data_IF_484912337226
#
_entry.id   IF_484912337226
#
_cell.length_a   1.000
_cell.length_b   1.000
_cell.length_c   1.000
_cell.angle_alpha   90.00
_cell.angle_beta   90.00
_cell.angle_gamma   90.00
#
_symmetry.space_group_name_H-M   'P 1'
#
loop_
_entity.id
_entity.type
_entity.pdbx_description
1 polymer ?
#
# COMPACT_ATOMS: atom_id res chain seq x y z
N UNK A 1 -5.95 -22.13 5.85
CA UNK A 1 -7.62 -22.16 6.17
C UNK A 1 -8.22 -21.48 5.20
N UNK A 2 -9.73 -21.48 4.55
CA UNK A 2 -10.16 -20.99 3.58
C UNK A 2 -11.42 -20.80 4.54
N UNK A 3 -12.67 -19.98 3.63
CA UNK A 3 -14.25 -19.87 3.89
C UNK A 3 -14.42 -20.98 2.68
N UNK A 4 -15.69 -22.02 3.02
CA UNK A 4 -16.90 -22.69 2.34
C UNK A 4 -17.64 -21.76 2.20
N UNK A 5 -17.53 -21.28 0.41
CA UNK A 5 -18.18 -20.56 0.38
C UNK A 5 -19.76 -20.88 -0.39
N UNK A 6 -19.66 -22.11 -0.41
CA UNK A 6 -21.10 -23.05 -0.84
C UNK A 6 -22.13 -23.39 0.81
N UNK A 7 -21.50 -22.99 2.03
CA UNK A 7 -22.05 -22.55 2.79
C UNK A 7 -23.18 -21.17 2.92
N UNK A 8 -24.24 -20.98 3.03
CA UNK A 8 -25.25 -20.18 2.92
C UNK A 8 -25.15 -18.76 3.92
N UNK A 9 -24.53 -19.07 5.07
CA UNK A 9 -24.62 -17.81 6.09
C UNK A 9 -22.84 -17.43 5.82
N UNK A 10 -22.26 -18.42 5.18
CA UNK A 10 -20.63 -17.63 3.96
C UNK A 10 -21.12 -16.96 3.60
N UNK A 11 -21.72 -16.97 2.67
CA UNK A 11 -22.08 -16.74 1.10
C UNK A 11 -22.84 -15.28 1.50
N UNK A 12 -24.11 -15.02 2.11
CA UNK A 12 -24.44 -14.22 2.52
C UNK A 12 -23.72 -12.88 3.03
N UNK A 13 -22.63 -12.81 3.64
CA UNK A 13 -21.74 -12.40 4.36
C UNK A 13 -20.67 -11.83 3.96
N UNK A 14 -20.16 -12.50 2.62
CA UNK A 14 -18.64 -12.55 2.30
C UNK A 14 -17.81 -11.30 1.15
N UNK A 15 -19.26 -10.28 1.25
CA UNK A 15 -19.01 -9.01 0.78
C UNK A 15 -18.84 -7.93 1.93
N UNK A 16 -19.06 -8.52 3.05
CA UNK A 16 -19.21 -7.13 4.11
C UNK A 16 -17.81 -7.50 4.72
N UNK A 17 -17.57 -5.96 5.41
CA UNK A 17 -15.93 -6.00 6.11
C UNK A 17 -16.05 -4.28 6.22
N UNK A 18 -14.51 -4.64 6.87
CA UNK A 18 -14.37 -3.07 7.24
C UNK A 18 -13.36 -2.44 6.72
N UNK A 19 -13.33 -1.19 6.46
CA UNK A 19 -12.25 -0.61 5.36
C UNK A 19 -11.71 0.44 6.33
N UNK A 20 -9.89 0.81 5.87
CA UNK A 20 -9.54 1.98 6.90
C UNK A 20 -8.56 2.48 5.48
N UNK A 21 -7.85 3.44 5.42
CA UNK A 21 -6.76 3.76 4.54
C UNK A 21 -5.95 4.88 5.51
N UNK A 22 -4.74 5.06 4.95
CA UNK A 22 -3.46 5.83 5.32
C UNK A 22 -3.05 6.05 3.81
N UNK A 23 -3.12 7.24 3.85
CA UNK A 23 -2.57 7.99 2.20
C UNK A 23 -1.29 9.23 2.89
N UNK A 24 -0.32 9.14 2.39
CA UNK A 24 0.84 9.86 2.53
C UNK A 24 0.89 10.54 1.29
N UNK A 25 1.80 12.14 1.77
CA UNK A 25 2.01 12.97 0.64
C UNK A 25 2.63 14.19 0.79
N UNK A 26 3.86 14.26 0.13
CA UNK A 26 4.39 15.53 0.25
C UNK A 26 3.92 16.92 0.09
N UNK A 27 4.16 17.59 0.66
CA UNK A 27 4.21 19.55 0.47
C UNK A 27 5.10 20.12 0.17
N UNK A 28 4.83 20.64 -1.02
CA UNK A 28 5.69 21.57 -2.13
C UNK A 28 5.33 23.03 -1.66
N UNK A 29 6.56 23.74 -2.18
CA UNK A 29 6.04 25.24 -2.42
C UNK A 29 5.84 25.56 -3.80
N UNK A 30 5.53 26.79 -4.13
CA UNK A 30 4.97 27.44 -5.53
C UNK A 30 5.84 27.07 -6.56
N UNK A 31 6.85 26.91 -5.86
CA UNK A 31 8.41 26.80 -7.24
C UNK A 31 8.73 25.09 -7.07
N UNK A 32 8.07 24.04 -6.45
CA UNK A 32 8.25 22.91 -6.57
C UNK A 32 9.06 22.22 -6.13
N UNK A 33 9.70 22.98 -4.98
CA UNK A 33 11.01 22.37 -3.78
C UNK A 33 10.11 21.89 -2.97
N UNK A 34 10.23 20.76 -2.04
CA UNK A 34 9.90 20.31 -0.61
C UNK A 34 9.35 21.61 0.37
N UNK A 35 8.20 21.83 0.54
CA UNK A 35 8.05 22.76 1.46
C UNK A 35 9.00 22.62 2.88
N UNK A 36 8.94 23.49 3.57
CA UNK A 36 10.02 23.40 4.95
C UNK A 36 8.81 24.10 6.56
N UNK A 37 7.79 25.00 5.97
CA UNK A 37 7.17 25.10 7.01
C UNK A 37 6.47 24.15 7.98
N UNK A 38 6.20 24.45 9.16
CA UNK A 38 5.04 23.43 10.00
C UNK A 38 4.18 22.83 9.93
N UNK A 39 4.15 22.05 10.27
CA UNK A 39 3.15 20.94 9.84
C UNK A 39 1.90 21.62 10.27
N UNK A 40 0.95 22.11 9.26
CA UNK A 40 0.00 22.79 9.72
C UNK A 40 -1.52 22.17 10.39
N UNK A 41 -1.49 21.04 10.52
CA UNK A 41 -2.80 20.25 11.24
C UNK A 41 -2.15 19.30 12.57
N UNK A 42 -1.74 20.42 13.77
CA UNK A 42 -1.35 20.25 15.01
C UNK A 42 -2.71 19.30 15.53
N UNK A 43 -2.65 18.24 16.64
CA UNK A 43 -3.07 17.40 16.77
C UNK A 43 -4.28 17.14 16.34
N UNK A 44 -4.64 16.82 14.74
CA UNK A 44 -5.79 16.51 13.67
C UNK A 44 -5.89 14.79 14.02
N UNK A 45 -7.27 14.76 14.77
CA UNK A 45 -7.44 13.63 14.97
C UNK A 45 -7.12 12.27 13.22
N UNK A 46 -7.01 12.82 12.22
CA UNK A 46 -7.15 12.08 10.95
C UNK A 46 -6.24 12.62 10.36
N UNK A 47 -4.88 13.61 10.72
CA UNK A 47 -3.88 13.96 9.51
C UNK A 47 -2.95 14.38 10.57
N UNK A 48 -1.30 13.73 10.25
CA UNK A 48 -0.49 13.63 11.10
C UNK A 48 0.48 13.86 9.90
N UNK A 49 1.51 13.82 10.31
CA UNK A 49 2.82 13.64 9.29
C UNK A 49 3.75 12.25 9.71
N UNK A 50 4.21 11.48 8.54
CA UNK A 50 5.09 9.85 8.75
C UNK A 50 6.08 10.69 9.20
N UNK A 51 7.23 10.39 7.74
CA UNK A 51 8.91 10.57 8.40
C UNK A 51 9.32 11.83 8.68
N UNK A 52 8.79 12.98 7.55
CA UNK A 52 8.87 14.15 7.12
C UNK A 52 8.20 15.43 7.90
N UNK A 53 8.57 16.25 8.26
CA UNK A 53 7.95 16.83 8.94
C UNK A 53 6.52 17.59 7.72
N UNK A 54 7.14 17.75 6.22
CA UNK A 54 6.26 17.69 5.01
C UNK A 54 6.03 16.83 4.57
N UNK A 55 6.08 15.73 5.08
CA UNK A 55 4.78 14.00 4.61
C UNK A 55 3.70 14.53 5.43
N UNK A 56 2.48 14.63 4.69
CA UNK A 56 1.11 14.52 5.65
C UNK A 56 0.66 13.10 5.24
N UNK A 57 0.24 12.66 6.25
CA UNK A 57 -0.43 11.19 6.71
C UNK A 57 -1.73 11.91 6.57
N UNK A 58 -2.72 11.46 5.88
CA UNK A 58 -4.10 11.29 5.69
C UNK A 58 -4.89 9.77 7.00
N UNK A 59 -5.23 9.77 7.54
CA UNK A 59 -5.99 8.19 8.22
C UNK A 59 -6.84 8.57 8.35
N UNK A 60 -8.10 7.41 8.04
CA UNK A 60 -9.21 7.79 8.02
C UNK A 60 -9.56 6.68 8.90
N UNK A 61 -11.10 6.85 9.28
CA UNK A 61 -11.77 5.92 10.41
C UNK A 61 -11.97 4.85 9.56
N UNK A 62 -12.69 3.17 10.76
CA UNK A 62 -13.08 2.73 9.94
C UNK A 62 -14.34 3.08 9.29
N UNK A 63 -14.57 2.06 8.40
CA UNK A 63 -16.18 2.07 7.61
C UNK A 63 -16.57 0.70 7.00
N UNK A 64 -17.44 0.50 7.10
CA UNK A 64 -18.41 -0.57 6.70
C UNK A 64 -18.41 -0.88 5.35
N UNK A 65 -18.12 0.00 4.59
CA UNK A 65 -18.08 0.56 2.88
C UNK A 65 -17.20 1.28 2.19
N UNK A 66 -16.22 0.62 0.87
CA UNK A 66 -15.47 1.30 0.54
C UNK A 66 -16.44 3.01 0.02
N UNK A 67 -17.48 2.79 -0.45
CA UNK A 67 -18.14 4.22 -0.44
C UNK A 67 -18.10 4.85 0.28
N UNK A 68 -18.28 4.93 1.90
CA UNK A 68 -17.93 5.61 3.25
C UNK A 68 -16.76 6.28 3.47
N UNK A 69 -15.79 5.12 3.34
CA UNK A 69 -13.71 5.24 3.09
C UNK A 69 -13.65 6.23 1.60
N UNK A 70 -14.21 6.08 0.55
CA UNK A 70 -13.78 6.97 -0.34
C UNK A 70 -14.39 8.20 -0.11
N UNK A 71 -15.48 8.47 0.86
CA UNK A 71 -16.09 9.89 1.09
C UNK A 71 -15.42 10.42 2.12
N UNK A 72 -15.02 9.88 2.60
CA UNK A 72 -14.07 10.48 3.94
C UNK A 72 -12.70 10.68 3.66
N UNK A 73 -12.24 9.87 3.06
CA UNK A 73 -10.97 10.15 1.86
C UNK A 73 -11.00 11.45 1.44
N UNK A 74 -11.90 11.21 0.76
CA UNK A 74 -12.11 12.84 -0.06
C UNK A 74 -12.48 14.32 0.60
N UNK A 75 -13.42 13.73 1.41
CA UNK A 75 -13.17 15.28 2.77
C UNK A 75 -12.08 15.52 3.32
N UNK A 76 -11.02 14.40 3.73
CA UNK A 76 -9.56 14.60 4.54
C UNK A 76 -8.61 15.36 3.59
N UNK A 77 -8.61 15.04 2.07
CA UNK A 77 -7.74 15.10 1.18
C UNK A 77 -8.01 16.83 1.05
N UNK A 78 -9.76 17.02 0.69
CA UNK A 78 -9.69 18.20 0.64
C UNK A 78 -9.85 19.51 1.84
N UNK A 79 -9.42 19.08 2.78
CA UNK A 79 -9.45 19.79 4.13
C UNK A 79 -7.46 20.31 3.72
N UNK A 80 -6.81 18.69 3.71
CA UNK A 80 -5.50 19.02 3.47
C UNK A 80 -5.25 20.42 2.64
N UNK A 81 -5.45 20.05 0.88
CA UNK A 81 -5.39 20.75 -0.14
C UNK A 81 -5.89 22.51 0.15
N UNK A 82 -7.11 22.78 1.06
CA UNK A 82 -7.68 24.12 1.81
C UNK A 82 -6.59 24.69 2.13
N UNK A 83 -6.02 24.16 3.45
CA UNK A 83 -5.37 24.46 4.45
C UNK A 83 -4.15 24.86 3.59
N UNK A 84 -3.36 23.77 3.22
CA UNK A 84 -2.04 24.18 2.55
C UNK A 84 -2.18 25.34 1.43
N UNK A 85 -3.18 25.70 0.72
CA UNK A 85 -3.14 26.87 -0.33
C UNK A 85 -3.78 28.19 0.47
N UNK A 86 -3.82 28.05 1.86
CA UNK A 86 -4.59 29.25 2.25
C UNK A 86 -3.37 29.09 3.45
N UNK A 87 -2.18 28.71 3.21
CA UNK A 87 -1.08 28.48 4.77
C UNK A 87 -0.89 29.33 4.77
N UNK A 88 -0.88 30.56 6.39
CA UNK A 88 0.28 31.70 6.41
C UNK A 88 1.69 31.76 6.59
N UNK A 89 2.34 30.34 6.26
CA UNK A 89 4.07 30.72 5.95
C UNK A 89 4.09 30.79 4.39
N UNK A 90 3.05 30.64 3.49
CA UNK A 90 3.60 30.74 2.16
C UNK A 90 2.33 29.61 1.44
N UNK A 91 1.15 30.37 0.65
CA UNK A 91 1.16 28.77 -0.28
C UNK A 91 1.76 27.64 -0.52
N UNK A 92 1.43 26.12 -0.20
CA UNK A 92 2.00 25.47 -0.33
C UNK A 92 0.97 24.28 -1.29
N UNK A 93 0.97 22.61 -2.12
CA UNK A 93 0.38 21.77 -2.79
C UNK A 93 0.97 20.38 -2.17
N UNK A 94 -0.16 20.21 -1.89
CA UNK A 94 0.00 18.17 -1.97
C UNK A 94 0.81 17.69 -3.53
N UNK A 95 1.42 16.92 -3.13
CA UNK A 95 2.61 16.53 -4.35
C UNK A 95 1.90 15.26 -4.64
N UNK A 96 1.35 15.06 -5.82
CA UNK A 96 0.59 14.21 -6.19
C UNK A 96 1.01 12.59 -6.54
N UNK A 97 2.14 12.93 -6.29
CA UNK A 97 2.90 11.32 -6.74
C UNK A 97 3.54 10.78 -5.94
N UNK A 98 4.05 9.15 -6.03
CA UNK A 98 4.80 8.45 -4.90
C UNK A 98 6.31 8.56 -5.00
N UNK A 99 6.96 9.41 -5.81
CA UNK A 99 8.24 9.18 -6.26
C UNK A 99 8.21 11.10 -5.72
N UNK A 100 9.19 11.69 -4.95
CA UNK A 100 9.29 12.69 -4.62
C UNK A 100 9.88 13.90 -6.09
N UNK A 101 10.13 15.11 -5.93
CA UNK A 101 10.13 15.96 -6.82
C UNK A 101 11.54 16.19 -6.54
N UNK A 102 11.76 17.71 -7.00
CA UNK A 102 13.28 18.07 -7.49
C UNK A 102 13.90 17.85 -5.25
N UNK A 103 14.64 17.30 -5.13
CA UNK A 103 15.51 17.27 -3.88
C UNK A 103 16.73 17.45 -3.62
N UNK A 104 17.44 18.62 -3.62
CA UNK A 104 18.25 19.17 -2.82
C UNK A 104 19.60 18.48 -2.25
N UNK A 105 19.19 17.38 -1.90
CA UNK A 105 20.09 16.16 -1.00
C UNK A 105 19.52 16.28 0.29
N UNK A 106 20.18 14.83 1.34
CA UNK A 106 19.39 14.78 2.51
C UNK A 106 19.45 16.07 3.54
N UNK A 107 19.59 16.89 3.32
CA UNK A 107 19.51 18.10 4.19
C UNK A 107 18.38 18.75 4.08
N UNK A 108 18.17 18.66 2.71
CA UNK A 108 16.52 18.88 2.27
C UNK A 108 15.38 18.21 2.68
N UNK A 109 15.49 17.55 3.29
CA UNK A 109 14.68 16.38 3.89
C UNK A 109 14.23 16.57 5.68
N UNK A 110 13.09 17.34 6.01
CA UNK A 110 13.22 17.62 7.30
C UNK A 110 12.73 16.65 8.09
N UNK A 111 13.57 15.84 9.22
CA UNK A 111 12.58 14.64 9.89
C UNK A 111 11.13 15.59 10.74
N UNK A 112 10.69 14.91 10.83
CA UNK A 112 9.17 15.53 11.74
C UNK A 112 9.29 15.42 13.18
N UNK A 113 8.53 16.80 13.63
CA UNK A 113 9.47 16.82 14.73
C UNK A 113 7.87 16.85 15.80
N UNK A 114 8.03 16.11 16.80
CA UNK A 114 7.27 16.21 18.16
C UNK A 114 7.48 16.98 19.06
N UNK A 115 6.57 17.08 19.88
CA UNK A 115 6.57 17.74 21.61
C UNK A 115 5.97 17.03 22.36
N UNK A 116 6.58 16.92 22.98
CA UNK A 116 6.10 16.00 24.79
C UNK A 116 5.86 14.75 24.41
N UNK A 117 5.09 13.79 25.40
CA UNK A 117 5.41 12.48 25.13
C UNK A 117 5.17 11.81 23.68
N UNK A 118 5.40 12.45 22.56
CA UNK A 118 5.76 11.87 21.64
C UNK A 118 7.24 12.05 20.46
N UNK A 119 7.85 12.41 21.53
CA UNK A 119 9.69 12.61 21.31
C UNK A 119 10.29 11.55 21.08
N UNK A 120 9.50 10.14 21.55
CA UNK A 120 10.04 8.84 21.20
C UNK A 120 10.03 8.59 19.50
N UNK A 121 8.96 9.49 18.85
CA UNK A 121 8.87 9.13 17.54
C UNK A 121 9.91 10.08 16.69
N UNK A 122 10.32 11.07 17.23
CA UNK A 122 11.15 11.96 16.18
C UNK A 122 12.55 10.81 16.24
N UNK A 123 13.40 10.41 17.58
CA UNK A 123 14.37 9.61 17.62
C UNK A 123 13.95 8.57 16.82
N UNK A 124 13.19 7.87 16.79
CA UNK A 124 12.78 6.74 15.90
C UNK A 124 13.07 6.98 14.49
N UNK A 125 12.98 8.35 14.22
CA UNK A 125 12.98 8.50 12.70
C UNK A 125 14.33 8.99 12.61
N UNK A 126 15.43 9.70 13.23
CA UNK A 126 16.23 10.20 13.26
C UNK A 126 17.49 8.99 13.02
N UNK A 127 17.01 7.58 13.72
CA UNK A 127 17.78 6.54 13.59
C UNK A 127 17.31 5.85 12.31
N UNK A 128 16.09 6.07 11.21
CA UNK A 128 15.64 5.26 10.36
C UNK A 128 16.38 6.21 9.28
N UNK A 129 16.78 7.69 9.89
CA UNK A 129 17.31 8.01 8.24
C UNK A 129 18.93 8.26 8.72
N UNK A 130 19.49 7.66 9.73
CA UNK A 130 20.81 6.93 9.45
C UNK A 130 20.61 6.04 8.67
N UNK A 131 19.89 5.01 8.94
CA UNK A 131 20.07 3.72 8.39
C UNK A 131 20.09 3.70 6.96
N UNK A 132 18.80 4.17 6.76
CA UNK A 132 18.46 4.17 4.87
C UNK A 132 18.75 4.87 4.11
N UNK A 133 19.08 6.62 4.75
CA UNK A 133 19.32 7.81 4.44
C UNK A 133 17.48 8.42 4.12
N UNK A 134 17.50 10.03 4.24
CA UNK A 134 16.62 10.98 4.34
C UNK A 134 15.64 10.50 2.73
N UNK A 135 16.66 10.59 1.64
CA UNK A 135 15.62 10.67 0.75
C UNK A 135 14.79 9.48 0.66
N UNK A 136 15.25 7.80 0.84
CA UNK A 136 14.41 6.88 0.90
C UNK A 136 13.20 7.02 1.67
N UNK A 137 12.92 7.77 2.32
CA UNK A 137 11.93 8.01 3.53
C UNK A 137 10.78 9.13 2.75
N UNK A 138 11.34 10.01 1.65
CA UNK A 138 10.30 10.48 0.48
C UNK A 138 8.91 9.84 -0.07
N UNK A 139 9.50 8.60 -0.05
CA UNK A 139 8.79 7.65 -1.04
C UNK A 139 7.28 7.44 -0.55
N UNK A 140 6.19 8.22 -0.34
CA UNK A 140 4.70 8.64 -0.64
C UNK A 140 3.75 7.24 -1.20
N UNK A 141 2.69 6.37 0.13
CA UNK A 141 2.25 5.55 -0.74
C UNK A 141 0.68 5.73 -0.36
N UNK A 142 0.49 4.49 -0.01
CA UNK A 142 -0.77 4.21 0.64
C UNK A 142 -1.19 2.65 1.11
N UNK A 143 -1.64 3.15 2.41
CA UNK A 143 -2.31 1.80 2.78
C UNK A 143 -3.32 1.35 2.93
N UNK A 144 -3.88 0.00 2.61
CA UNK A 144 -5.37 -0.23 2.84
C UNK A 144 -5.33 -0.93 3.53
N UNK A 145 -6.29 -0.75 5.03
CA UNK A 145 -6.66 -1.66 5.96
C UNK A 145 -8.08 -2.42 5.46
N UNK A 146 -7.93 -3.29 6.32
CA UNK A 146 -9.39 -4.29 5.65
C UNK A 146 -9.28 -5.57 6.71
N UNK A 147 -10.69 -5.74 7.15
CA UNK A 147 -10.79 -6.77 7.73
C UNK A 147 -12.19 -7.55 7.05
N UNK A 148 -12.63 -8.96 7.83
CA UNK A 148 -13.80 -9.39 7.50
C UNK A 148 -14.74 -8.82 8.67
N UNK A 149 -16.07 -9.14 8.10
CA UNK A 149 -16.95 -8.37 9.27
C UNK A 149 -17.10 -9.78 10.10
N UNK A 150 -17.54 -9.24 11.25
CA UNK A 150 -18.20 -10.42 12.84
C UNK A 150 -19.07 -11.29 12.07
N UNK A 151 -19.74 -11.29 11.27
CA UNK A 151 -20.74 -11.88 10.98
C UNK A 151 -20.34 -12.92 10.11
N UNK A 152 -19.74 -12.97 9.39
CA UNK A 152 -18.56 -13.37 8.24
C UNK A 152 -17.71 -14.65 9.31
N UNK A 153 -17.39 -13.68 9.67
CA UNK A 153 -15.87 -14.68 10.45
C UNK A 153 -16.65 -15.80 11.70
N UNK A 154 -17.78 -15.33 12.08
CA UNK A 154 -18.36 -16.14 13.43
C UNK A 154 -19.55 -17.13 12.26
N UNK A 155 -20.08 -17.15 10.92
CA UNK A 155 -20.33 -17.88 10.39
C UNK A 155 -19.37 -18.86 9.89
N UNK A 156 -18.21 -18.79 9.69
CA UNK A 156 -17.02 -19.44 9.53
C UNK A 156 -16.43 -20.31 10.61
N UNK A 157 -16.89 -19.60 12.03
CA UNK A 157 -16.27 -19.90 12.81
C UNK A 157 -17.08 -21.18 13.80
N UNK A 158 -18.50 -21.40 13.24
CA UNK A 158 -19.48 -22.32 13.87
C UNK A 158 -19.48 -23.37 12.76
N UNK A 159 -18.78 -23.11 11.69
CA UNK A 159 -18.58 -24.51 10.93
C UNK A 159 -17.38 -25.19 11.16
N UNK A 160 -16.29 -24.88 11.66
CA UNK A 160 -15.09 -24.82 12.27
C UNK A 160 -14.57 -25.55 13.40
N UNK A 161 -13.45 -26.64 13.37
CA UNK A 161 -13.54 -27.14 14.67
C UNK A 161 -12.28 -26.49 15.36
N UNK A 162 -12.24 -25.04 15.55
CA UNK A 162 -11.82 -24.12 16.38
C UNK A 162 -12.10 -23.84 17.78
N UNK A 163 -11.47 -24.33 19.04
CA UNK A 163 -11.77 -24.13 20.23
C UNK A 163 -12.24 -22.86 20.68
N UNK A 164 -11.61 -21.97 19.80
CA UNK A 164 -12.15 -20.00 20.28
C UNK A 164 -12.34 -19.42 18.97
N UNK A 165 -13.60 -18.16 18.79
CA UNK A 165 -13.19 -17.97 18.21
C UNK A 165 -11.71 -16.94 17.66
N UNK A 166 -10.92 -16.43 19.01
CA UNK A 166 -9.59 -15.67 18.81
C UNK A 166 -8.80 -16.95 17.92
N UNK A 167 -8.27 -18.03 18.19
CA UNK A 167 -7.61 -18.93 17.53
C UNK A 167 -8.14 -19.30 16.07
N UNK A 168 -9.76 -19.28 15.49
CA UNK A 168 -10.09 -19.12 14.57
C UNK A 168 -9.82 -18.06 13.38
N UNK A 169 -10.41 -16.70 14.47
CA UNK A 169 -10.08 -15.50 13.83
C UNK A 169 -8.16 -15.39 13.23
N UNK A 170 -7.34 -15.40 13.97
CA UNK A 170 -6.04 -15.98 13.77
C UNK A 170 -5.82 -16.78 12.59
N UNK A 171 -6.25 -17.56 12.65
CA UNK A 171 -5.96 -18.70 11.23
C UNK A 171 -6.56 -18.38 9.70
N UNK A 172 -7.56 -17.65 10.25
CA UNK A 172 -8.19 -16.64 8.59
C UNK A 172 -7.28 -15.59 8.26
N UNK A 173 -6.95 -14.38 8.96
CA UNK A 173 -6.23 -13.34 9.17
C UNK A 173 -4.84 -13.91 8.42
N UNK A 174 -4.29 -14.91 9.52
CA UNK A 174 -2.33 -15.95 9.15
C UNK A 174 -2.68 -15.93 7.29
N UNK A 175 -3.85 -16.79 7.05
CA UNK A 175 -4.11 -17.18 5.53
C UNK A 175 -3.95 -16.30 5.01
N UNK A 176 -5.29 -15.36 4.92
CA UNK A 176 -5.38 -14.27 4.19
C UNK A 176 -3.90 -13.41 4.08
N UNK A 177 -3.15 -13.29 5.02
CA UNK A 177 -1.68 -12.66 4.90
C UNK A 177 -0.92 -13.40 3.79
N UNK A 178 -0.53 -14.86 3.87
CA UNK A 178 0.06 -15.63 3.15
C UNK A 178 -0.43 -15.54 1.77
N UNK A 179 -1.60 -15.26 1.43
CA UNK A 179 -2.24 -15.58 0.33
C UNK A 179 -1.88 -14.05 -0.40
N UNK A 180 -2.12 -13.12 0.50
CA UNK A 180 -1.93 -11.57 -0.44
C UNK A 180 -0.97 -11.42 -0.63
N UNK A 181 0.03 -11.33 0.22
CA UNK A 181 1.67 -11.64 -0.30
C UNK A 181 1.99 -12.62 -1.01
N UNK A 182 1.51 -13.15 -1.25
CA UNK A 182 1.92 -14.39 -2.84
C UNK A 182 1.32 -13.62 -3.99
N UNK A 183 0.35 -12.58 -4.09
CA UNK A 183 -0.64 -12.35 -5.05
C UNK A 183 -0.31 -11.12 -5.10
N UNK A 184 0.46 -10.26 -4.07
CA UNK A 184 1.08 -8.73 -4.64
C UNK A 184 1.48 -8.09 -5.10
N UNK A 185 1.74 -8.64 -6.32
CA UNK A 185 2.43 -8.50 -7.51
C UNK A 185 1.90 -8.66 -8.32
N UNK A 186 0.30 -9.31 -8.28
CA UNK A 186 -0.93 -8.78 -9.39
C UNK A 186 -1.03 -7.08 -9.18
N UNK A 187 -1.04 -7.12 -7.68
CA UNK A 187 -1.98 -5.38 -7.14
C UNK A 187 -0.84 -4.44 -7.95
N UNK A 188 0.55 -4.69 -7.78
CA UNK A 188 1.65 -3.77 -8.28
C UNK A 188 1.34 -4.11 -9.85
N UNK A 189 0.57 -5.12 -10.87
CA UNK A 189 1.00 -5.05 -11.91
C UNK A 189 -0.02 -4.25 -12.59
N UNK A 190 -1.53 -4.11 -11.88
CA UNK A 190 -2.68 -3.33 -12.42
C UNK A 190 -2.54 -2.28 -12.00
N UNK A 191 -1.51 -1.50 -10.58
CA UNK A 191 -2.17 -0.46 -10.16
C UNK A 191 -0.79 0.32 -10.17
N UNK A 192 0.47 -0.37 -10.45
CA UNK A 192 2.08 0.76 -10.60
C UNK A 192 1.53 2.52 -11.14
N UNK A 193 1.88 3.41 -10.88
CA UNK A 193 1.71 4.70 -10.87
C UNK A 193 2.49 5.77 -10.47
N UNK A 194 4.04 4.84 -10.19
CA UNK A 194 4.88 5.73 -10.29
C UNK A 194 6.32 5.45 -11.05
N UNK A 195 6.35 5.79 -12.40
CA UNK A 195 7.09 5.00 -13.54
C UNK A 195 7.93 6.70 -13.73
N UNK A 196 7.82 7.85 -13.37
CA UNK A 196 8.54 8.63 -13.44
C UNK A 196 8.96 9.49 -12.18
N UNK A 197 10.38 10.13 -11.85
CA UNK A 197 11.14 10.42 -11.15
C UNK A 197 11.91 11.14 -11.53
N UNK A 198 12.19 12.24 -10.54
CA UNK A 198 13.59 13.24 -10.65
C UNK A 198 14.53 12.85 -10.85
N UNK A 199 15.86 13.01 -11.55
CA UNK A 199 17.15 12.87 -11.30
C UNK A 199 18.14 13.18 -10.40
N UNK A 200 17.82 14.21 -9.44
CA UNK A 200 18.09 15.04 -8.51
C UNK A 200 18.10 13.73 -7.31
N UNK A 201 17.21 12.71 -7.26
CA UNK A 201 16.91 11.90 -6.06
C UNK A 201 18.46 10.79 -6.60
N UNK A 202 19.44 10.73 -7.41
CA UNK A 202 20.59 10.02 -7.73
C UNK A 202 21.32 11.01 -7.67
N UNK A 203 21.81 12.23 -7.33
CA UNK A 203 22.84 12.84 -7.82
C UNK A 203 24.37 12.43 -6.84
N UNK A 204 23.80 12.12 -5.83
CA UNK A 204 24.97 11.16 -4.71
C UNK A 204 25.12 9.79 -5.27
N UNK A 205 24.59 9.49 -6.42
CA UNK A 205 24.67 7.83 -6.52
C UNK A 205 24.97 7.20 -7.80
N UNK A 206 25.78 6.31 -8.33
CA UNK A 206 25.81 5.92 -9.40
C UNK A 206 24.86 5.37 -10.49
N UNK A 207 24.06 5.67 -9.76
CA UNK A 207 22.48 5.04 -10.86
C UNK A 207 22.11 5.93 -11.65
N UNK A 208 22.55 5.49 -12.93
CA UNK A 208 22.31 6.39 -14.09
C UNK A 208 21.04 6.52 -14.43
N UNK A 209 20.42 7.79 -15.01
CA UNK A 209 19.18 8.36 -15.39
C UNK A 209 18.79 7.23 -15.99
N UNK A 210 18.94 6.26 -16.92
CA UNK A 210 18.82 5.32 -17.97
C UNK A 210 17.87 4.15 -16.82
N UNK A 211 18.13 3.72 -15.71
CA UNK A 211 17.93 2.86 -14.64
C UNK A 211 16.34 3.41 -14.21
N UNK A 212 15.73 4.90 -14.21
CA UNK A 212 14.21 5.06 -13.95
C UNK A 212 13.52 4.50 -15.83
N UNK A 213 13.73 4.45 -16.28
CA UNK A 213 12.89 3.70 -17.61
C UNK A 213 12.31 2.38 -17.53
N UNK A 214 12.92 1.59 -16.86
CA UNK A 214 12.60 0.27 -16.09
C UNK A 214 11.43 -0.47 -15.90
N UNK A 215 11.15 0.66 -14.72
CA UNK A 215 9.69 0.67 -13.74
C UNK A 215 8.23 1.46 -13.98
N UNK A 216 7.46 0.82 -13.99
CA UNK A 216 6.21 0.85 -13.39
C UNK A 216 5.69 1.78 -12.20
N UNK A 217 6.45 1.10 -11.55
CA UNK A 217 6.60 1.17 -10.10
C UNK A 217 8.01 1.93 -9.52
N UNK A 218 8.45 2.97 -9.34
CA UNK A 218 9.76 3.02 -8.83
C UNK A 218 9.82 2.52 -7.09
N UNK A 219 8.57 3.00 -6.47
CA UNK A 219 8.24 2.80 -4.97
C UNK A 219 8.35 1.24 -4.50
N UNK A 220 7.91 0.62 -5.39
CA UNK A 220 7.63 -1.15 -4.93
C UNK A 220 8.91 -1.73 -6.05
N UNK A 221 9.88 -1.37 -6.83
CA UNK A 221 11.01 -1.81 -7.21
C UNK A 221 11.73 -2.03 -6.39
N UNK A 222 13.62 -2.45 -6.67
CA UNK A 222 14.77 -2.77 -5.84
C UNK A 222 14.97 -1.73 -5.50
N UNK A 223 14.70 -0.34 -6.25
CA UNK A 223 15.20 0.95 -5.47
C UNK A 223 14.47 1.82 -4.55
N UNK A 224 12.96 1.07 -4.32
CA UNK A 224 12.02 1.58 -3.64
C UNK A 224 12.46 1.35 -2.09
N UNK A 225 11.23 1.35 -1.14
CA UNK A 225 11.34 0.90 0.22
C UNK A 225 11.22 -0.27 1.02
N UNK A 226 12.34 -0.58 0.74
CA UNK A 226 12.64 -1.99 1.16
C UNK A 226 13.77 -2.32 2.53
N UNK A 227 13.74 -3.21 3.46
CA UNK A 227 14.64 -3.66 3.83
C UNK A 227 15.73 -3.91 3.26
N UNK A 228 16.58 -3.93 4.10
CA UNK A 228 18.00 -4.54 3.24
C UNK A 228 18.68 -6.29 3.27
N UNK A 229 17.38 -6.65 3.75
CA UNK A 229 16.76 -8.23 3.50
C UNK A 229 15.91 -8.20 3.17
N UNK A 230 15.71 -10.10 2.93
CA UNK A 230 14.25 -10.23 2.66
C UNK A 230 13.48 -11.28 4.10
N UNK A 231 13.00 -10.15 4.80
CA UNK A 231 12.15 -10.98 5.99
C UNK A 231 11.66 -12.59 5.71
N UNK A 232 11.63 -13.42 6.18
CA UNK A 232 11.37 -14.70 6.51
C UNK A 232 10.34 -14.81 7.93
N UNK A 233 8.85 -14.87 7.82
CA UNK A 233 7.94 -14.91 9.08
C UNK A 233 7.37 -16.13 9.18
N UNK A 234 7.08 -16.59 10.39
CA UNK A 234 6.24 -18.11 10.44
C UNK A 234 4.99 -17.75 10.19
N UNK A 235 3.84 -18.56 9.95
CA UNK A 235 2.74 -18.14 9.29
C UNK A 235 1.60 -19.42 10.19
N UNK A 236 2.44 -20.10 11.14
CA UNK A 236 1.53 -21.69 11.59
C UNK A 236 0.40 -21.17 12.82
N UNK A 237 1.06 -20.06 13.29
CA UNK A 237 0.41 -19.30 14.42
C UNK A 237 0.54 -18.09 14.73
N UNK A 238 0.14 -17.05 15.52
CA UNK A 238 0.26 -15.83 15.97
C UNK A 238 1.59 -15.54 16.62
N UNK A 239 1.64 -16.59 17.51
CA UNK A 239 2.90 -16.46 18.37
C UNK A 239 4.03 -16.76 18.04
N UNK A 240 4.72 -17.93 16.67
CA UNK A 240 5.16 -18.00 16.05
C UNK A 240 5.74 -16.78 14.80
N UNK A 241 4.30 -15.89 14.20
CA UNK A 241 4.69 -15.08 13.70
C UNK A 241 5.40 -13.53 14.54
N UNK A 242 4.81 -13.85 15.29
CA UNK A 242 5.23 -12.49 16.35
C UNK A 242 6.88 -12.98 17.29
N UNK A 243 7.49 -13.98 17.05
CA UNK A 243 8.36 -14.65 17.25
C UNK A 243 9.54 -14.39 16.37
N UNK A 244 8.79 -14.83 15.29
CA UNK A 244 9.78 -14.37 13.90
C UNK A 244 10.30 -12.88 13.93
N UNK A 245 9.64 -12.16 14.05
CA UNK A 245 9.45 -10.33 13.92
C UNK A 245 10.29 -10.26 14.84
N UNK A 246 10.27 -10.86 16.63
CA UNK A 246 11.19 -10.69 17.86
C UNK A 246 12.72 -10.89 17.61
N UNK A 247 12.89 -12.28 16.86
CA UNK A 247 14.36 -12.86 16.39
C UNK A 247 14.80 -11.44 15.68
N UNK A 248 14.11 -10.83 14.71
CA UNK A 248 14.87 -9.76 14.01
C UNK A 248 15.37 -8.51 14.68
N UNK A 249 14.72 -8.32 15.55
CA UNK A 249 14.68 -6.94 16.53
C UNK A 249 15.83 -7.56 17.53
N UNK A 250 15.77 -8.67 18.13
CA UNK A 250 16.92 -8.88 19.14
C UNK A 250 18.53 -8.87 18.27
N UNK A 251 18.23 -9.62 17.01
CA UNK A 251 19.39 -9.55 16.11
C UNK A 251 20.28 -8.21 15.75
N UNK A 252 19.18 -7.52 15.94
CA UNK A 252 19.53 -5.81 15.76
C UNK A 252 19.30 -5.66 14.43
N UNK A 253 18.57 -6.27 13.58
CA UNK A 253 17.80 -6.05 12.07
C UNK A 253 17.13 -5.17 11.82
N UNK A 254 16.02 -5.21 12.87
CA UNK A 254 15.25 -4.31 12.92
C UNK A 254 15.06 -3.29 14.16
N UNK A 255 15.16 -2.44 14.58
CA UNK A 255 14.47 -1.45 15.34
C UNK A 255 13.31 -2.33 16.46
N UNK A 256 11.72 -2.04 15.49
CA UNK A 256 10.72 -2.40 15.98
C UNK A 256 10.20 -3.17 14.69
N UNK A 257 9.09 -3.61 15.24
CA UNK A 257 8.35 -4.59 14.24
C UNK A 257 7.29 -3.25 12.94
N UNK A 258 7.86 -2.26 13.69
CA UNK A 258 7.73 -0.80 12.96
C UNK A 258 8.40 -0.97 11.32
N UNK A 259 9.95 -1.32 11.90
CA UNK A 259 10.57 -1.00 10.73
C UNK A 259 10.64 -2.29 9.52
N UNK A 260 9.38 -3.14 9.67
CA UNK A 260 9.27 -4.63 9.12
C UNK A 260 8.79 -3.95 7.37
N UNK A 261 9.31 -3.71 6.31
CA UNK A 261 8.77 -3.52 5.18
C UNK A 261 8.31 -4.52 4.33
N UNK A 262 7.30 -5.26 4.40
CA UNK A 262 6.69 -5.91 3.91
C UNK A 262 5.69 -5.80 3.03
N UNK A 263 5.00 -6.62 2.04
CA UNK A 263 3.63 -5.84 1.69
C UNK A 263 2.26 -6.24 2.17
N UNK A 264 2.11 -6.77 3.15
CA UNK A 264 1.38 -7.19 3.89
C UNK A 264 1.85 -7.67 5.46
N UNK A 265 0.98 -6.56 6.27
CA UNK A 265 1.41 -6.70 7.75
C UNK A 265 0.18 -6.79 8.47
N UNK A 266 -0.10 -8.04 9.56
CA UNK A 266 -0.83 -8.26 10.44
C UNK A 266 -1.20 -7.34 11.25
N UNK A 267 -2.22 -6.72 11.65
CA UNK A 267 -2.59 -5.22 12.93
C UNK A 267 -3.28 -6.35 13.94
N UNK A 268 -3.37 -5.75 15.12
CA UNK A 268 -4.13 -6.05 16.41
C UNK A 268 -5.18 -4.48 16.74
N UNK A 269 -6.02 -4.56 17.14
CA UNK A 269 -6.79 -3.41 17.27
C UNK A 269 -6.07 -2.50 18.73
N UNK A 270 -6.24 -1.47 18.72
CA UNK A 270 -5.67 -0.39 19.49
C UNK A 270 -4.10 -0.12 19.27
N UNK A 271 -3.43 -0.48 20.62
CA UNK A 271 -1.70 -0.18 20.45
C UNK A 271 -1.33 -1.39 19.43
N UNK A 272 -0.42 -0.82 18.03
CA UNK A 272 0.50 -1.60 17.38
C UNK A 272 1.35 -2.14 17.80
N UNK A 273 1.63 -3.33 18.52
CA UNK A 273 2.70 -3.84 19.03
C UNK A 273 2.48 -5.48 18.51
N UNK A 274 3.73 -5.79 19.55
CA UNK A 274 3.77 -7.05 19.22
C UNK A 274 3.12 -8.25 20.42
N UNK A 275 3.37 -7.50 21.20
CA UNK A 275 2.44 -8.08 22.36
C UNK A 275 1.15 -8.27 22.20
N UNK A 276 0.93 -6.78 22.17
CA UNK A 276 -0.98 -6.53 21.78
C UNK A 276 -1.41 -7.58 20.55
N UNK A 277 -0.53 -8.20 19.55
CA UNK A 277 -0.88 -9.07 18.59
C UNK A 277 -0.67 -10.15 19.47
N UNK A 278 -0.24 -10.72 19.84
CA UNK A 278 -0.58 -11.90 20.94
C UNK A 278 -1.67 -11.79 21.71
N UNK A 279 -2.07 -10.96 22.64
CA UNK A 279 -2.89 -10.93 23.57
C UNK A 279 -3.91 -10.77 23.06
N UNK A 280 -4.61 -9.96 22.32
CA UNK A 280 -6.02 -9.69 21.55
C UNK A 280 -6.02 -10.30 20.43
N UNK A 281 -4.92 -10.98 19.62
CA UNK A 281 -5.16 -11.76 18.46
C UNK A 281 -5.05 -10.48 17.03
N UNK A 282 -5.51 -11.18 15.65
CA UNK A 282 -5.10 -9.58 14.83
C UNK A 282 -6.44 -9.26 14.44
N UNK A 283 -6.69 -8.11 14.27
CA UNK A 283 -7.87 -7.43 13.65
C UNK A 283 -8.07 -6.96 12.68
N UNK A 284 -7.06 -6.75 11.62
CA UNK A 284 -7.05 -6.37 10.46
C UNK A 284 -5.60 -6.77 9.68
N UNK A 285 -5.72 -6.65 8.41
CA UNK A 285 -4.61 -6.74 7.76
C UNK A 285 -4.23 -5.62 7.03
N UNK A 286 -2.72 -4.79 7.00
CA UNK A 286 -2.74 -3.82 6.38
C UNK A 286 -1.93 -4.12 4.97
N UNK A 287 -2.37 -4.09 3.79
CA UNK A 287 -1.93 -4.35 2.33
C UNK A 287 -0.85 -2.16 2.30
N UNK A 288 0.09 -2.56 1.42
CA UNK A 288 1.28 -1.81 1.87
C UNK A 288 1.79 -1.26 0.18
N UNK A 289 1.02 -1.73 -1.06
CA UNK A 289 1.86 -1.88 -1.96
C UNK A 289 1.56 -0.93 -3.02
N UNK A 290 0.41 -0.09 -2.63
CA UNK A 290 0.03 0.83 -3.08
C UNK A 290 0.35 2.46 -3.78
N UNK A 291 0.94 2.82 -4.74
CA UNK A 291 1.57 3.77 -5.06
C UNK A 291 0.16 5.01 -4.96
N UNK A 292 0.53 6.22 -4.98
CA UNK A 292 -0.03 7.43 -5.09
C UNK A 292 -0.09 7.09 -6.56
N UNK A 293 -1.50 7.68 -7.34
CA UNK A 293 -1.72 7.86 -8.90
C UNK A 293 -2.43 8.99 -9.41
N UNK A 294 -1.05 9.60 -9.82
CA UNK A 294 -1.68 11.03 -10.37
C UNK A 294 -2.73 11.46 -11.07
N UNK A 295 -3.31 10.43 -11.49
CA UNK A 295 -4.46 10.51 -12.21
C UNK A 295 -5.82 10.55 -11.90
N UNK A 296 -5.62 10.17 -10.53
CA UNK A 296 -6.37 10.27 -9.62
C UNK A 296 -6.49 11.53 -8.65
N UNK A 297 -7.53 12.66 -8.26
CA UNK A 297 -7.30 13.98 -7.58
C UNK A 297 -6.82 13.27 -6.13
N UNK A 298 -7.43 12.38 -5.56
CA UNK A 298 -6.88 11.73 -4.33
C UNK A 298 -5.99 10.87 -4.16
N UNK A 299 -5.37 10.60 -5.32
CA UNK A 299 -4.22 9.71 -5.56
C UNK A 299 -4.46 8.05 -5.31
N UNK A 300 -5.67 7.76 -5.58
CA UNK A 300 -6.24 6.59 -6.01
C UNK A 300 -7.52 6.73 -6.53
N UNK A 301 -7.40 5.18 -7.06
CA UNK A 301 -9.57 4.97 -7.54
C UNK A 301 -10.00 4.30 -6.92
N UNK A 302 -11.14 4.63 -6.45
CA UNK A 302 -12.23 3.67 -6.05
C UNK A 302 -12.19 2.46 -6.21
N UNK A 303 -12.25 1.91 -7.80
CA UNK A 303 -12.35 0.98 -8.33
C UNK A 303 -11.10 0.36 -8.03
N UNK A 304 -9.85 0.60 -7.60
CA UNK A 304 -8.78 -0.26 -7.36
C UNK A 304 -9.14 -0.77 -5.87
N UNK A 305 -9.67 -0.07 -5.45
CA UNK A 305 -10.05 -0.56 -3.65
C UNK A 305 -11.14 -1.83 -3.89
N UNK A 306 -12.07 -1.38 -4.63
CA UNK A 306 -13.02 -2.29 -4.83
C UNK A 306 -12.48 -3.76 -5.58
N UNK A 307 -11.18 -3.72 -6.39
CA UNK A 307 -10.78 -4.88 -7.02
C UNK A 307 -10.23 -5.93 -6.20
N UNK A 308 -9.21 -5.21 -4.90
CA UNK A 308 -8.36 -5.32 -4.18
C UNK A 308 -9.22 -6.21 -3.24
N UNK A 309 -10.67 -5.70 -2.97
CA UNK A 309 -11.24 -6.59 -1.90
C UNK A 309 -11.98 -7.67 -2.07
N UNK A 310 -12.34 -7.71 -3.93
CA UNK A 310 -12.53 -8.55 -4.33
C UNK A 310 -11.65 -9.96 -4.51
N UNK A 311 -10.19 -9.39 -4.88
CA UNK A 311 -9.26 -10.42 -4.68
C UNK A 311 -8.95 -11.04 -3.67
N UNK A 312 -9.23 -10.14 -2.32
CA UNK A 312 -9.05 -10.88 -0.80
C UNK A 312 -10.05 -12.03 -0.71
N UNK A 313 -10.97 -11.67 -1.25
CA UNK A 313 -12.67 -12.38 -1.03
C UNK A 313 -12.16 -13.73 -1.85
N UNK A 314 -11.93 -13.55 -2.92
CA UNK A 314 -11.14 -14.75 -4.07
C UNK A 314 -10.51 -16.01 -3.57
N UNK A 315 -9.14 -14.84 -3.12
CA UNK A 315 -8.52 -15.71 -2.29
C UNK A 315 -8.63 -16.78 -1.29
N UNK A 316 -9.60 -16.20 -0.24
CA UNK A 316 -9.90 -17.18 0.52
C UNK A 316 -10.78 -18.08 0.13
N UNK A 317 -11.32 -18.44 -0.98
CA UNK A 317 -12.15 -19.77 -1.62
C UNK A 317 -10.75 -20.71 -1.92
N UNK A 318 -9.83 -20.28 -2.26
CA UNK A 318 -8.77 -21.06 -2.76
C UNK A 318 -8.00 -21.90 -1.74
N UNK A 319 -7.77 -23.22 -1.88
CA UNK A 319 -7.41 -23.87 -1.35
C UNK A 319 -5.99 -23.39 -0.49
N UNK A 320 -5.43 -23.98 1.00
CA UNK A 320 -4.42 -23.33 1.69
C UNK A 320 -2.89 -24.01 0.38
N UNK A 321 -2.16 -22.59 1.14
CA UNK A 321 -0.97 -22.96 0.28
C UNK A 321 0.54 -22.88 1.53
N UNK A 322 1.69 -23.78 1.06
CA UNK A 322 2.74 -23.44 1.61
C UNK A 322 3.22 -22.27 1.01
N UNK A 323 4.21 -21.59 2.28
CA UNK A 323 4.37 -20.23 2.52
C UNK A 323 5.98 -20.09 3.60
N UNK A 324 6.93 -21.29 3.00
CA UNK A 324 8.22 -21.37 3.10
C UNK A 324 8.72 -20.32 3.02
N UNK A 325 10.29 -20.43 3.63
CA UNK A 325 11.03 -19.07 3.45
C UNK A 325 11.32 -19.22 1.43
N UNK A 326 10.86 -20.21 0.88
CA UNK A 326 11.18 -20.30 -0.41
C UNK A 326 10.41 -19.33 -1.32
N UNK A 327 9.04 -19.72 -0.67
CA UNK A 327 7.79 -19.22 -1.45
C UNK A 327 7.38 -17.73 -1.09
N UNK A 328 7.81 -16.81 0.09
CA UNK A 328 8.00 -15.81 0.48
C UNK A 328 9.21 -15.11 -0.23
N UNK A 329 10.49 -15.61 -0.53
CA UNK A 329 11.37 -14.76 -1.00
C UNK A 329 11.15 -14.97 -2.49
N UNK A 330 10.36 -15.91 -3.25
CA UNK A 330 9.93 -15.58 -4.47
C UNK A 330 8.41 -14.79 -4.27
N UNK A 331 7.56 -14.77 -3.96
CA UNK A 331 6.66 -13.61 -3.63
C UNK A 331 7.63 -11.76 -3.51
N UNK A 332 8.05 -12.08 -2.71
CA UNK A 332 8.99 -10.36 -2.68
C UNK A 332 9.66 -10.30 -4.00
N UNK A 333 10.40 -11.36 -4.92
CA UNK A 333 10.85 -11.27 -5.77
C UNK A 333 9.95 -11.10 -7.18
N UNK A 334 8.86 -11.33 -6.97
CA UNK A 334 7.45 -11.74 -8.37
C UNK A 334 6.73 -10.09 -8.01
N UNK A 335 6.82 -9.19 -6.51
CA UNK A 335 6.70 -8.15 -6.45
C UNK A 335 7.37 -6.94 -7.12
N UNK A 336 8.95 -7.18 -6.49
CA UNK A 336 9.62 -6.50 -7.18
C UNK A 336 9.77 -6.37 -8.73
N UNK A 337 9.69 -7.64 -9.97
CA UNK A 337 9.56 -7.58 -10.78
C UNK A 337 8.43 -7.15 -11.60
N UNK A 338 6.96 -7.52 -10.93
CA UNK A 338 6.17 -7.13 -11.34
C UNK A 338 5.80 -4.77 -11.26
N UNK A 339 6.42 -4.63 -10.34
CA UNK A 339 7.10 -3.32 -10.68
C UNK A 339 7.79 -2.63 -11.79
N UNK A 340 8.38 -3.76 -13.09
CA UNK A 340 9.15 -3.14 -14.08
C UNK A 340 7.81 -2.52 -15.14
N UNK A 341 8.59 -1.79 -16.02
CA UNK A 341 8.09 -1.36 -17.02
C UNK A 341 7.33 -1.73 -18.29
N UNK A 342 8.41 -2.90 -18.43
CA UNK A 342 8.42 -3.48 -19.90
C UNK A 342 7.61 -4.93 -19.93
N UNK A 343 6.63 -5.53 -19.89
CA UNK A 343 6.00 -6.12 -19.49
C UNK A 343 6.43 -7.32 -20.08
N UNK A 344 6.77 -7.44 -21.39
CA UNK A 344 7.89 -8.50 -21.87
C UNK A 344 8.61 -9.16 -20.76
N UNK A 345 9.37 -8.51 -20.46
CA UNK A 345 10.70 -8.55 -19.69
C UNK A 345 9.81 -9.27 -17.67
N UNK A 346 8.57 -9.23 -17.59
CA UNK A 346 8.25 -9.73 -16.31
C UNK A 346 7.63 -10.90 -16.50
N UNK A 347 8.41 -11.99 -15.40
CA UNK A 347 7.93 -13.25 -15.43
C UNK A 347 7.62 -13.49 -13.73
N UNK A 348 6.64 -14.34 -13.60
CA UNK A 348 6.16 -14.46 -12.28
C UNK A 348 6.00 -16.35 -12.05
N UNK A 349 7.43 -16.28 -11.47
CA UNK A 349 7.34 -17.77 -10.17
C UNK A 349 6.63 -18.18 -9.85
N UNK A 350 5.47 -18.98 -9.79
CA UNK A 350 4.80 -19.97 -9.10
C UNK A 350 4.58 -20.94 -8.19
N UNK A 351 6.42 -22.05 -8.34
CA UNK A 351 6.69 -22.87 -7.80
C UNK A 351 7.73 -23.48 -8.08
N UNK A 352 8.18 -24.01 -7.62
CA UNK A 352 9.96 -24.66 -8.00
C UNK A 352 10.22 -24.80 -9.63
N UNK A 353 11.08 -24.16 -10.57
CA UNK A 353 10.87 -24.73 -11.97
C UNK A 353 9.41 -23.73 -12.59
N UNK A 354 8.69 -23.06 -12.17
CA UNK A 354 7.46 -23.27 -12.75
C UNK A 354 7.73 -21.44 -13.15
N UNK A 355 7.56 -20.64 -14.18
CA UNK A 355 7.08 -19.52 -14.00
C UNK A 355 5.99 -18.62 -15.41
N UNK A 356 5.45 -17.95 -15.40
CA UNK A 356 4.64 -17.46 -16.36
C UNK A 356 4.78 -15.92 -16.75
N UNK A 357 4.91 -15.51 -18.36
CA UNK A 357 4.30 -14.20 -18.38
C UNK A 357 3.68 -13.51 -17.34
N UNK A 358 3.94 -12.32 -17.62
CA UNK A 358 3.13 -11.85 -16.41
C UNK A 358 1.67 -11.70 -16.45
N UNK A 359 1.34 -11.38 -18.08
CA UNK A 359 -0.17 -11.26 -18.49
C UNK A 359 -1.03 -12.36 -18.36
N UNK A 360 -0.74 -13.17 -18.74
CA UNK A 360 -0.76 -15.29 -18.39
C UNK A 360 -1.22 -15.50 -16.77
N UNK A 361 -0.55 -14.80 -16.12
CA UNK A 361 -0.46 -14.88 -14.99
C UNK A 361 -1.28 -13.98 -14.07
N UNK A 362 -1.75 -13.13 -14.62
CA UNK A 362 -2.70 -11.91 -14.27
C UNK A 362 -3.68 -12.37 -14.99
N UNK A 363 -4.07 -12.92 -16.17
CA UNK A 363 -5.33 -13.42 -16.99
C UNK A 363 -5.79 -14.75 -16.10
N UNK A 364 -4.92 -15.53 -15.84
CA UNK A 364 -5.60 -16.76 -14.94
C UNK A 364 -6.30 -16.72 -14.17
N UNK A 365 -5.69 -15.34 -12.75
CA UNK A 365 -6.19 -14.73 -11.65
C UNK A 365 -7.37 -14.43 -12.25
N UNK A 366 -7.55 -13.26 -13.10
CA UNK A 366 -8.67 -12.74 -13.13
C UNK A 366 -10.07 -13.75 -13.71
N UNK A 367 -9.60 -14.64 -14.37
CA UNK A 367 -10.45 -16.00 -15.06
C UNK A 367 -10.62 -16.62 -13.48
N UNK A 368 -9.70 -16.43 -12.73
CA UNK A 368 -10.26 -17.53 -11.73
C UNK A 368 -11.65 -16.54 -10.93
N UNK A 369 -11.22 -15.57 -10.84
CA UNK A 369 -12.08 -14.41 -9.85
C UNK A 369 -13.72 -14.67 -11.03
N UNK A 370 -13.28 -14.70 -12.13
CA UNK A 370 -14.43 -14.37 -12.97
C UNK A 370 -15.47 -15.40 -13.01
N UNK A 371 -14.86 -16.71 -12.82
CA UNK A 371 -15.49 -18.00 -12.76
C UNK A 371 -16.58 -18.12 -11.26
N UNK A 372 -15.40 -17.72 -10.04
CA UNK A 372 -16.11 -17.67 -8.37
C UNK A 372 -17.19 -16.88 -8.48
N UNK A 373 -17.45 -15.48 -9.18
CA UNK A 373 -17.92 -14.68 -8.89
C UNK A 373 -19.39 -14.50 -10.01
N UNK A 374 -19.19 -15.59 -10.84
CA UNK A 374 -20.00 -15.57 -11.66
C UNK A 374 -21.46 -15.64 -11.48
N UNK A 375 -21.51 -16.39 -10.34
CA UNK A 375 -23.22 -17.15 -9.70
C UNK A 375 -23.40 -15.89 -8.95
N UNK A 376 -22.62 -15.05 -8.06
CA UNK A 376 -23.12 -14.12 -7.30
C UNK A 376 -22.87 -12.93 -6.71
N UNK A 377 -21.78 -12.53 -7.90
CA UNK A 377 -21.34 -10.93 -8.53
C UNK A 377 -22.61 -9.66 -8.41
N UNK A 378 -22.87 -9.03 -8.02
CA UNK A 378 -23.66 -8.05 -8.65
C UNK A 378 -23.17 -7.22 -10.03
N UNK A 379 -23.71 -7.13 -11.04
CA UNK A 379 -22.99 -6.32 -12.68
C UNK A 379 -22.01 -5.52 -12.20
N UNK A 380 -22.25 -4.75 -11.10
CA UNK A 380 -20.98 -4.00 -10.69
C UNK A 380 -19.51 -3.91 -10.74
N UNK A 381 -19.27 -5.13 -10.16
CA UNK A 381 -18.24 -6.12 -9.61
C UNK A 381 -17.90 -6.52 -10.81
N UNK A 382 -18.57 -7.54 -11.86
CA UNK A 382 -17.97 -7.54 -12.69
C UNK A 382 -17.32 -6.83 -13.58
N UNK A 383 -17.90 -5.75 -13.48
CA UNK A 383 -17.47 -4.64 -14.91
C UNK A 383 -16.24 -4.18 -13.82
N UNK A 384 -15.94 -3.87 -12.45
CA UNK A 384 -14.41 -4.16 -11.99
C UNK A 384 -13.63 -4.87 -12.39
N UNK A 385 -13.61 -6.12 -11.90
CA UNK A 385 -12.93 -7.47 -12.51
C UNK A 385 -12.17 -7.17 -14.23
N UNK A 386 -13.70 -7.00 -14.78
CA UNK A 386 -13.50 -6.57 -16.48
C UNK A 386 -12.85 -5.58 -16.98
N UNK A 387 -12.65 -3.77 -16.13
CA UNK A 387 -11.86 -2.98 -16.19
C UNK A 387 -9.99 -3.29 -15.85
N UNK A 388 -9.76 -3.93 -14.79
CA UNK A 388 -8.80 -4.66 -14.52
C UNK A 388 -8.08 -5.51 -15.92
N UNK A 389 -8.96 -6.47 -16.19
CA UNK A 389 -8.52 -6.92 -17.63
C UNK A 389 -8.23 -6.26 -18.51
N UNK A 390 -9.08 -5.49 -18.80
CA UNK A 390 -8.71 -4.62 -19.40
C UNK A 390 -6.89 -3.83 -19.66
N UNK A 391 -6.97 -3.22 -18.33
CA UNK A 391 -5.12 -3.28 -18.18
C UNK A 391 -4.58 -3.96 -18.16
N UNK A 392 -4.66 -5.57 -18.33
CA UNK A 392 -3.82 -6.35 -18.74
C UNK A 392 -3.46 -6.58 -20.56
N UNK A 393 -5.03 -6.32 -20.88
CA UNK A 393 -4.60 -6.41 -22.34
C UNK A 393 -4.37 -5.35 -23.49
N UNK A 394 -4.73 -4.29 -22.70
CA UNK A 394 -4.12 -3.27 -23.65
C UNK A 394 -3.84 -2.03 -22.55
N UNK A 395 -2.40 -2.21 -23.34
CA UNK A 395 -1.07 -0.88 -22.51
C UNK A 395 -1.34 1.00 -22.15
N UNK A 396 -2.73 0.77 -23.43
CA UNK A 396 -3.24 2.32 -23.06
C UNK A 396 -3.67 2.76 -22.05
N UNK A 397 -4.05 1.50 -20.93
CA UNK A 397 -5.17 1.66 -19.88
C UNK A 397 -4.08 1.03 -18.79
N UNK A 398 -2.73 0.90 -18.82
CA UNK A 398 -2.06 0.85 -17.68
C UNK A 398 -2.07 2.48 -16.97
N UNK A 399 -2.24 2.27 -15.73
CA UNK A 399 -1.43 4.04 -15.37
C UNK A 399 0.20 4.33 -15.57
N UNK A 400 1.06 3.54 -15.34
CA UNK A 400 1.92 3.84 -15.26
C UNK A 400 3.16 4.41 -16.83
N UNK A 401 1.73 3.91 -18.27
CA UNK A 401 2.09 4.41 -19.63
C UNK A 401 1.34 6.04 -19.49
N UNK A 402 -0.10 6.23 -18.94
CA UNK A 402 -0.55 7.46 -19.13
C UNK A 402 0.33 8.07 -18.61
N UNK A 403 0.42 7.92 -16.98
CA UNK A 403 1.73 8.89 -16.43
C UNK A 403 2.75 9.23 -16.87
N UNK A 404 4.03 8.06 -17.86
CA UNK A 404 5.06 8.28 -18.61
C UNK A 404 4.59 9.36 -19.41
N UNK A 405 3.58 8.91 -20.37
CA UNK A 405 3.43 9.88 -21.79
C UNK A 405 3.08 11.15 -20.99
N UNK A 406 2.52 11.80 -20.28
CA UNK A 406 2.40 13.53 -19.67
C UNK A 406 3.34 13.65 -18.59
N UNK A 407 4.20 12.71 -17.73
CA UNK A 407 5.48 13.43 -17.44
C UNK A 407 6.83 13.51 -17.12
N UNK A 408 6.99 12.19 -18.34
CA UNK A 408 8.29 11.61 -18.38
C UNK A 408 8.98 13.28 -18.87
N UNK A 409 8.90 14.10 -18.89
CA UNK A 409 9.39 14.95 -19.92
C UNK A 409 9.12 16.87 -18.62
N UNK A 410 9.91 16.87 -18.13
CA UNK A 410 9.80 17.80 -16.78
C UNK A 410 9.16 17.75 -15.77
N UNK A 411 8.94 16.76 -14.98
CA UNK A 411 8.51 16.06 -14.39
C UNK A 411 8.16 17.10 -13.01
N UNK A 412 9.18 17.46 -13.02
CA UNK A 412 8.51 18.33 -11.65
C UNK A 412 7.86 20.07 -11.88
N UNK A 413 8.10 20.09 -13.08
CA UNK A 413 7.46 21.12 -13.57
C UNK A 413 5.97 20.58 -13.77
N UNK A 414 5.30 19.69 -14.31
CA UNK A 414 4.41 19.31 -14.85
C UNK A 414 3.49 18.49 -13.92
N UNK A 415 4.63 18.14 -12.56
CA UNK A 415 3.64 17.79 -11.45
C UNK A 415 3.56 19.00 -10.64
N UNK A 416 4.14 20.19 -10.92
CA UNK A 416 3.61 21.74 -9.63
C UNK A 416 2.26 22.17 -10.50
N UNK A 417 2.30 21.35 -11.90
CA UNK A 417 0.82 22.21 -13.08
C UNK A 417 -0.29 21.35 -12.03
N UNK A 418 0.24 20.35 -12.08
CA UNK A 418 -1.14 19.28 -11.92
C UNK A 418 -1.17 19.58 -10.38
N UNK A 419 -0.42 19.82 -9.34
CA UNK A 419 -0.84 19.58 -7.87
C UNK A 419 -1.60 21.44 -7.83
N UNK A 420 -1.29 22.48 -8.58
CA UNK A 420 -2.00 23.54 -8.93
C UNK A 420 -3.40 23.41 -8.87
N UNK A 421 -3.47 22.44 -10.12
CA UNK A 421 -5.01 22.15 -11.01
C UNK A 421 -5.81 21.87 -9.82
N UNK A 422 -5.03 20.38 -9.58
CA UNK A 422 -6.16 19.77 -7.89
C UNK A 422 -6.30 20.75 -6.72
N UNK A 423 -5.27 21.68 -6.71
CA UNK A 423 -5.86 22.80 -5.77
C UNK A 423 -6.80 23.74 -5.93
N UNK A 424 -6.78 24.48 -6.87
CA UNK A 424 -7.53 25.11 -7.53
C UNK A 424 -9.36 24.29 -7.53
N UNK A 425 -9.27 23.35 -8.46
CA UNK A 425 -9.89 22.64 -8.26
C UNK A 425 -11.40 22.18 -7.01
N UNK A 426 -10.03 21.94 -5.68
CA UNK A 426 -10.93 21.82 -4.03
C UNK A 426 -11.40 22.87 -3.89
N UNK A 427 -10.53 24.24 -4.32
CA UNK A 427 -10.69 25.25 -3.41
C UNK A 427 -11.74 25.96 -3.91
N UNK A 428 -12.43 26.10 -5.49
CA UNK A 428 -13.17 26.43 -6.17
C UNK A 428 -14.75 25.61 -5.56
N UNK A 429 -15.17 24.69 -4.97
CA UNK A 429 -16.12 23.98 -3.88
C UNK A 429 -16.11 24.39 -2.75
#
# INVERSE_FOLDING_TARGET
MSFDFENQNIRKNMYDGHFGLEKEGLRINPTGFLAHTKHPFPNHPNIDRDFCENQVEIITDVHDSIEGLWDQLSGLHTQVVKTLYNHSGGREFLWPFSNPPYVRGEKDVPIARFDGKLKGKERYREYLAGKYGRKKMLFSGIHFNFSFSDDLLEAGYRSSDFKSFKSYKNSIYLELAKKMACYSWLIVYLTAASPVMDGSYFMDEALGKDVLKNYASVRCSEIGYWNDFIPVLSYENIEDYVESIQAYINDGQLRSAAELYYPVRLKSSGENSLENLVENGVDHIELRTLDLNPLSPVGIFKEDLQFIHLLMIYLMSLDDMAFEAAEQTMAIKNVKRAARYEVRDIWIETGWNTSFDVRDAALKVLSGMERFYKDFAKSDWMQVIYNHRQRIAFKEFRYAEKIRERFQKDYVKNGLKLAKQYAERWTEL
#
